data_IF_171248648349
#
_entry.id   IF_171248648349
#
_cell.length_a   1.000
_cell.length_b   1.000
_cell.length_c   1.000
_cell.angle_alpha   90.00
_cell.angle_beta   90.00
_cell.angle_gamma   90.00
#
_symmetry.space_group_name_H-M   'P 1'
#
loop_
_entity.id
_entity.type
_entity.pdbx_description
1 polymer ?
#
# COMPACT_ATOMS: atom_id res chain seq x y z
N UNK A 1 16.00 3.47 -4.78
CA UNK A 1 15.85 3.57 -3.29
C UNK A 1 14.18 3.27 -3.82
N UNK A 2 13.46 2.04 -2.96
CA UNK A 2 12.03 1.94 -2.70
C UNK A 2 11.40 2.13 -1.79
N UNK A 3 10.49 3.24 -1.66
CA UNK A 3 9.70 3.62 -0.76
C UNK A 3 8.60 2.81 -0.55
N UNK A 4 7.89 2.44 0.64
CA UNK A 4 6.92 1.79 0.97
C UNK A 4 6.28 2.39 1.86
N UNK A 5 4.86 2.90 1.68
CA UNK A 5 3.73 3.24 2.62
C UNK A 5 2.52 2.41 3.10
N UNK A 6 2.66 2.16 3.99
CA UNK A 6 1.05 1.43 4.32
C UNK A 6 0.26 1.99 5.62
N UNK A 7 -0.92 1.50 5.32
CA UNK A 7 -1.85 2.05 6.00
C UNK A 7 -2.66 0.94 6.85
N UNK A 8 -2.71 0.80 8.03
CA UNK A 8 -3.38 -0.07 8.61
C UNK A 8 -4.61 0.46 9.29
N UNK A 9 -5.88 0.13 9.20
CA UNK A 9 -6.90 0.51 9.88
C UNK A 9 -7.96 -0.35 10.50
N UNK A 10 -7.85 -0.42 11.67
CA UNK A 10 -8.74 -1.24 12.31
C UNK A 10 -9.89 -0.29 12.61
N UNK A 11 -10.86 -1.18 12.34
CA UNK A 11 -12.50 -0.70 13.15
C UNK A 11 -12.86 -1.38 14.29
N UNK A 12 -12.84 -0.47 15.49
CA UNK A 12 -13.21 -1.17 16.84
C UNK A 12 -14.77 -1.27 16.72
N UNK A 13 -15.61 -1.21 15.90
CA UNK A 13 -17.48 -1.13 16.29
C UNK A 13 -17.61 -2.01 14.94
N UNK A 14 -16.84 -2.28 14.27
CA UNK A 14 -17.35 -3.69 12.97
C UNK A 14 -15.93 -4.05 13.32
N UNK A 15 -16.79 -6.14 12.08
CA UNK A 15 -15.52 -6.81 12.25
C UNK A 15 -14.81 -7.08 11.14
N UNK A 16 -13.90 -5.70 10.88
CA UNK A 16 -13.23 -5.51 9.39
C UNK A 16 -11.96 -4.71 9.59
N UNK A 17 -11.59 -5.17 8.96
CA UNK A 17 -9.78 -4.50 9.32
C UNK A 17 -9.29 -4.24 7.43
N UNK A 18 -8.95 -2.88 7.29
CA UNK A 18 -8.58 -2.06 5.75
C UNK A 18 -6.83 -1.62 6.12
N UNK A 19 -6.82 -2.41 5.32
CA UNK A 19 -5.04 -2.38 5.03
C UNK A 19 -4.72 -1.65 3.26
N UNK A 20 -3.97 -0.28 3.13
CA UNK A 20 -3.64 0.25 2.32
C UNK A 20 -2.37 0.17 2.21
N UNK A 21 -1.03 -0.37 1.23
CA UNK A 21 0.03 -0.56 0.79
C UNK A 21 0.91 0.50 -0.60
N UNK A 22 0.64 1.62 -0.49
CA UNK A 22 1.13 1.98 -1.90
C UNK A 22 2.79 2.36 -1.32
N UNK A 23 3.67 1.63 -2.75
CA UNK A 23 4.64 1.35 -3.31
C UNK A 23 5.35 2.40 -4.11
N UNK A 24 5.75 3.79 -3.91
CA UNK A 24 6.79 4.17 -5.36
C UNK A 24 8.01 3.57 -5.62
N UNK A 25 7.87 2.90 -6.35
CA UNK A 25 9.72 3.20 -7.55
C UNK A 25 10.00 3.88 -7.79
N UNK A 26 11.35 4.13 -7.52
CA UNK A 26 12.36 5.63 -8.31
C UNK A 26 13.06 4.72 -8.56
N UNK A 27 13.31 4.75 -9.94
CA UNK A 27 15.07 4.09 -10.16
C UNK A 27 15.30 5.44 -10.78
N UNK A 28 16.81 5.84 -10.71
CA UNK A 28 17.79 6.93 -10.45
C UNK A 28 18.36 6.51 -11.59
N UNK A 29 18.26 5.12 -12.29
CA UNK A 29 19.24 4.83 -13.47
C UNK A 29 18.80 3.79 -14.11
N UNK A 30 18.79 4.04 -15.75
CA UNK A 30 18.00 3.36 -16.55
C UNK A 30 16.92 3.51 -16.89
N UNK A 31 16.28 4.70 -17.76
CA UNK A 31 14.85 4.30 -19.20
C UNK A 31 13.92 3.78 -18.07
N UNK A 32 13.56 4.05 -16.99
CA UNK A 32 11.90 3.69 -16.21
C UNK A 32 12.09 4.55 -15.58
N UNK A 33 11.36 5.83 -15.97
CA UNK A 33 10.91 6.89 -15.48
C UNK A 33 10.13 6.18 -13.56
N UNK A 34 9.75 7.70 -12.82
CA UNK A 34 8.86 7.51 -11.44
C UNK A 34 7.62 5.97 -11.91
N UNK A 35 7.48 4.97 -11.08
CA UNK A 35 6.63 4.17 -11.23
C UNK A 35 5.91 4.17 -9.96
N UNK A 36 4.92 4.81 -9.77
CA UNK A 36 3.96 4.95 -8.42
C UNK A 36 2.51 4.03 -8.70
N UNK A 37 2.77 3.36 -9.81
CA UNK A 37 1.51 2.78 -9.72
C UNK A 37 1.15 0.80 -8.96
N UNK A 38 2.03 0.98 -8.41
CA UNK A 38 2.42 0.45 -7.21
C UNK A 38 1.40 0.24 -5.86
N UNK A 39 0.18 -0.13 -6.37
CA UNK A 39 -0.82 -0.26 -5.12
C UNK A 39 -1.65 -1.39 -4.59
N UNK A 40 -1.52 -1.96 -3.25
CA UNK A 40 -2.24 -2.73 -3.21
C UNK A 40 -3.51 -2.30 -1.81
N UNK A 41 -4.54 -2.95 -1.88
CA UNK A 41 -5.61 -3.01 -0.80
C UNK A 41 -6.18 -3.95 -0.69
N UNK A 42 -6.18 -4.31 0.93
CA UNK A 42 -6.49 -5.71 1.60
C UNK A 42 -7.57 -4.76 2.46
N UNK A 43 -8.96 -5.82 2.36
CA UNK A 43 -10.22 -5.90 3.14
C UNK A 43 -10.33 -7.20 4.04
N UNK A 44 -10.39 -7.45 5.35
CA UNK A 44 -10.26 -8.47 5.79
C UNK A 44 -11.78 -8.70 6.45
N UNK A 45 -12.60 -9.31 6.74
CA UNK A 45 -13.32 -9.75 8.21
C UNK A 45 -12.83 -10.47 9.04
N UNK A 46 -13.03 -10.03 10.26
CA UNK A 46 -12.63 -10.81 11.41
C UNK A 46 -14.33 -10.65 12.27
N UNK A 47 -14.83 -11.92 12.20
CA UNK A 47 -15.56 -12.26 12.98
C UNK A 47 -15.18 -13.44 14.12
#
# INVERSE_FOLDING_TARGET
>A
MDLIIGLDYKFDNAPINLSIDWKPAFAIAGYQGWRGDELALSLRFTF
#
